data_IF_147450697992
#
_entry.id   IF_147450697992
#
_cell.length_a   1.000
_cell.length_b   1.000
_cell.length_c   1.000
_cell.angle_alpha   90.00
_cell.angle_beta   90.00
_cell.angle_gamma   90.00
#
_symmetry.space_group_name_H-M   'P 1'
#
loop_
_entity.id
_entity.type
_entity.pdbx_description
1 polymer ?
#
# COMPACT_ATOMS: atom_id res chain seq x y z
N UNK A 1 -12.69 2.91 -18.54
CA UNK A 1 -12.79 2.19 -17.28
C UNK A 1 -12.10 1.34 -17.05
N UNK A 2 -12.40 -0.09 -17.92
CA UNK A 2 -11.38 -1.33 -17.71
C UNK A 2 -9.81 -0.41 -17.41
N UNK A 3 -9.09 -0.27 -18.45
CA UNK A 3 -7.52 0.59 -18.70
C UNK A 3 -7.17 1.16 -17.09
N UNK A 4 -7.98 2.27 -16.89
CA UNK A 4 -7.72 2.56 -15.34
C UNK A 4 -7.88 1.74 -14.52
N UNK A 5 -8.73 1.06 -14.53
CA UNK A 5 -8.91 0.06 -13.23
C UNK A 5 -7.56 -0.94 -13.38
N UNK A 6 -7.90 -1.34 -14.15
CA UNK A 6 -6.10 -2.05 -14.40
C UNK A 6 -5.11 -1.97 -13.83
N UNK A 7 -4.57 -0.24 -14.58
CA UNK A 7 -3.54 0.23 -14.33
C UNK A 7 -3.29 0.67 -12.33
N UNK A 8 -4.97 1.36 -12.35
CA UNK A 8 -4.52 1.49 -10.85
C UNK A 8 -4.61 0.14 -9.43
N UNK A 9 -5.24 -0.96 -9.94
CA UNK A 9 -5.00 -2.22 -9.64
C UNK A 9 -3.55 -2.81 -9.20
N UNK A 10 -3.02 -3.27 -10.43
CA UNK A 10 -1.25 -2.89 -10.52
C UNK A 10 -0.48 -2.15 -9.40
N UNK A 11 -0.74 -1.14 -9.31
CA UNK A 11 -0.33 0.13 -8.90
C UNK A 11 -0.41 0.10 -7.26
N UNK A 12 -1.93 0.06 -7.19
CA UNK A 12 -2.31 -0.30 -5.82
C UNK A 12 -1.67 -1.36 -5.34
N UNK A 13 -1.97 -2.35 -5.84
CA UNK A 13 -1.27 -4.07 -5.05
C UNK A 13 0.52 -3.85 -4.45
N UNK A 14 1.11 -3.08 -5.84
CA UNK A 14 2.48 -3.34 -5.92
C UNK A 14 3.10 -1.87 -4.81
N UNK A 15 2.40 -0.85 -4.51
CA UNK A 15 2.49 0.27 -3.59
C UNK A 15 2.15 -1.05 -2.02
N UNK A 16 0.79 -1.50 -1.97
CA UNK A 16 0.11 -2.10 -0.71
C UNK A 16 1.32 -3.44 -0.32
N UNK A 17 1.83 -3.96 -1.30
CA UNK A 17 2.78 -4.62 -1.27
C UNK A 17 3.92 -3.94 -0.33
N UNK A 18 4.49 -3.07 -0.95
CA UNK A 18 5.43 -2.10 -0.21
C UNK A 18 5.42 -1.77 1.05
N UNK A 19 3.95 -1.25 1.48
CA UNK A 19 3.72 -0.25 2.79
C UNK A 19 3.76 -1.71 3.54
N UNK A 20 3.21 -2.83 3.56
CA UNK A 20 3.27 -3.77 4.01
C UNK A 20 4.98 -4.12 4.42
N UNK A 21 5.64 -4.57 4.29
CA UNK A 21 6.75 -5.04 4.05
C UNK A 21 7.71 -4.16 4.90
N UNK A 22 7.26 -2.60 4.33
CA UNK A 22 8.07 -1.73 5.41
C UNK A 22 7.82 -1.61 6.85
N UNK A 23 6.60 -1.36 6.95
CA UNK A 23 5.80 -1.98 8.20
C UNK A 23 6.42 -2.97 9.20
N UNK A 24 6.58 -3.89 8.54
CA UNK A 24 6.82 -5.82 9.27
C UNK A 24 8.10 -4.87 9.10
N UNK A 25 9.13 -4.55 8.98
CA UNK A 25 10.55 -3.89 9.27
C UNK A 25 10.77 -3.26 10.60
N UNK A 26 9.44 -2.51 10.94
CA UNK A 26 9.36 -2.21 12.44
C UNK A 26 10.63 -0.59 11.84
N UNK A 27 10.80 -0.17 13.20
CA UNK A 27 11.33 0.97 13.36
C UNK A 27 10.76 2.11 12.98
N UNK A 28 11.47 3.41 12.77
CA UNK A 28 10.52 4.81 12.33
C UNK A 28 9.83 4.44 11.12
N UNK A 29 10.57 3.68 9.86
CA UNK A 29 9.72 3.48 8.69
C UNK A 29 8.73 2.71 9.06
N UNK A 30 8.49 1.58 9.71
CA UNK A 30 7.46 1.46 9.75
C UNK A 30 6.05 1.97 10.85
N UNK A 31 6.70 3.01 11.41
CA UNK A 31 5.72 3.43 12.11
C UNK A 31 5.14 4.84 11.20
N UNK A 32 6.12 4.90 9.99
CA UNK A 32 5.79 6.13 9.39
C UNK A 32 4.83 5.40 8.59
N UNK A 33 4.92 4.61 8.20
CA UNK A 33 4.31 3.47 7.16
C UNK A 33 2.35 3.51 7.58
N UNK A 34 2.67 2.89 8.95
CA UNK A 34 1.42 2.72 9.56
C UNK A 34 0.22 3.94 9.86
N UNK A 35 1.02 4.65 10.27
CA UNK A 35 0.36 6.00 10.35
C UNK A 35 -0.10 6.83 8.88
N UNK A 36 0.65 6.21 7.98
CA UNK A 36 0.39 6.56 6.05
C UNK A 36 -0.83 5.86 5.77
N UNK A 37 -1.09 5.12 6.28
CA UNK A 37 -1.50 3.76 6.02
C UNK A 37 -3.17 3.98 6.33
N UNK A 38 -3.23 4.30 8.15
CA UNK A 38 -3.96 4.89 8.59
C UNK A 38 -4.53 6.21 8.50
N UNK A 39 -3.98 7.12 8.05
CA UNK A 39 -4.26 8.36 6.77
C UNK A 39 -5.12 8.07 5.77
N UNK A 40 -4.65 7.62 4.95
CA UNK A 40 -5.17 7.37 3.81
C UNK A 40 -6.42 6.61 3.79
N UNK A 41 -6.78 5.92 5.07
CA UNK A 41 -8.05 5.28 4.96
C UNK A 41 -9.02 6.11 6.00
N UNK A 42 -8.90 6.74 6.69
CA UNK A 42 -9.47 7.89 7.20
C UNK A 42 -10.12 9.24 6.55
N UNK A 43 -9.80 8.90 5.36
CA UNK A 43 -10.14 10.30 4.56
C UNK A 43 -10.81 9.61 3.26
N UNK A 44 -11.32 10.78 2.81
CA UNK A 44 -12.64 10.02 1.72
C UNK A 44 -11.44 10.14 0.10
N UNK A 45 -11.81 8.85 -0.42
CA UNK A 45 -11.65 9.18 -1.91
C UNK A 45 -11.60 9.77 -2.69
N UNK A 46 -12.45 10.50 -2.79
CA UNK A 46 -13.36 11.69 -3.42
C UNK A 46 -12.56 13.14 -3.38
N UNK A 47 -12.35 12.99 -1.72
CA UNK A 47 -10.92 14.08 -1.44
C UNK A 47 -10.16 14.16 -2.13
N UNK A 48 -9.22 13.13 -2.34
CA UNK A 48 -7.75 12.79 -2.67
C UNK A 48 -8.06 12.97 -4.32
N UNK A 49 -9.23 12.54 -4.92
CA UNK A 49 -9.22 12.82 -6.44
C UNK A 49 -9.44 14.29 -6.57
N UNK A 50 -10.67 14.96 -5.93
CA UNK A 50 -10.39 16.28 -5.93
C UNK A 50 -9.27 16.72 -6.00
N UNK A 51 -8.48 16.85 -5.12
CA UNK A 51 -7.10 17.52 -4.28
C UNK A 51 -6.22 17.28 -5.68
N UNK A 52 -6.30 16.03 -6.08
CA UNK A 52 -4.85 16.21 -7.07
C UNK A 52 -5.66 16.98 -8.47
N UNK A 53 -6.94 16.46 -8.81
CA UNK A 53 -7.17 17.69 -10.10
C UNK A 53 -7.70 18.86 -9.92
N UNK A 54 -8.38 19.38 -9.13
CA UNK A 54 -8.63 20.86 -9.03
C UNK A 54 -7.50 21.61 -7.64
N UNK A 55 -7.09 21.35 -6.89
CA UNK A 55 -6.05 21.70 -6.02
C UNK A 55 -4.67 22.05 -6.18
N UNK A 56 -4.15 20.83 -6.95
CA UNK A 56 -2.69 21.20 -7.50
C UNK A 56 -2.58 21.95 -8.78
N UNK A 57 -3.25 22.30 -9.53
CA UNK A 57 -3.38 23.52 -10.58
C UNK A 57 -3.11 24.50 -9.71
N UNK A 58 -3.22 24.99 -8.73
CA UNK A 58 -2.91 26.15 -8.08
C UNK A 58 -1.46 26.17 -7.57
N UNK A 59 -0.95 25.01 -7.79
CA UNK A 59 0.89 24.89 -7.66
C UNK A 59 1.16 24.72 -8.54
N UNK A 60 0.68 24.69 -9.80
CA UNK A 60 1.47 24.39 -11.32
C UNK A 60 1.60 22.88 -11.51
N UNK A 61 0.87 22.29 -10.71
CA UNK A 61 1.08 20.43 -11.51
C UNK A 61 -0.47 20.44 -12.01
N UNK A 62 -0.75 20.40 -13.41
CA UNK A 62 -1.70 19.69 -14.22
C UNK A 62 -1.56 18.50 -14.45
N UNK A 63 -2.83 17.49 -13.67
CA UNK A 63 -2.48 15.97 -14.35
C UNK A 63 -3.86 16.09 -15.44
N UNK A 64 -3.94 15.15 -16.55
CA UNK A 64 -4.85 14.84 -16.85
C UNK A 64 -5.55 14.06 -16.15
N UNK A 65 -7.04 13.94 -16.36
CA UNK A 65 -8.26 13.02 -15.27
C UNK A 65 -7.51 11.68 -15.30
N UNK A 66 -7.15 10.90 -16.67
CA UNK A 66 -6.78 9.41 -16.54
C UNK A 66 -5.64 9.38 -15.54
N UNK A 67 -4.46 10.47 -15.61
CA UNK A 67 -3.63 10.24 -14.67
C UNK A 67 -4.14 10.20 -13.27
N UNK A 68 -4.45 11.39 -12.73
CA UNK A 68 -5.65 11.13 -11.38
C UNK A 68 -6.04 10.51 -11.19
N UNK A 69 -7.08 9.68 -11.94
CA UNK A 69 -7.53 8.63 -11.35
C UNK A 69 -6.75 7.34 -11.33
N UNK A 70 -5.55 7.27 -12.35
CA UNK A 70 -4.46 5.61 -12.12
C UNK A 70 -3.98 6.14 -10.65
N UNK A 71 -3.05 7.46 -10.82
CA UNK A 71 -2.24 7.78 -9.43
C UNK A 71 -3.24 7.83 -8.12
N UNK A 72 -4.50 8.68 -7.91
CA UNK A 72 -5.19 8.81 -7.10
C UNK A 72 -5.75 7.40 -6.10
N UNK A 73 -6.64 6.35 -7.50
CA UNK A 73 -7.20 5.21 -7.18
C UNK A 73 -5.99 4.62 -6.62
N UNK A 74 -4.58 4.25 -7.55
CA UNK A 74 -3.62 3.33 -6.90
C UNK A 74 -3.22 3.73 -5.17
N UNK A 75 -2.99 4.68 -4.91
CA UNK A 75 -2.75 5.49 -3.72
C UNK A 75 -3.98 5.32 -2.58
N UNK A 76 -4.86 5.41 -2.65
CA UNK A 76 -5.76 5.13 -2.24
C UNK A 76 -6.22 4.08 -1.72
N UNK A 77 -6.10 3.10 -2.57
CA UNK A 77 -6.13 1.52 -2.96
C UNK A 77 -5.06 1.12 -2.06
N UNK A 78 -3.89 1.46 -1.98
CA UNK A 78 -2.69 0.80 -1.47
C UNK A 78 -2.89 0.59 0.31
N UNK A 79 -3.84 1.08 0.60
CA UNK A 79 -3.78 1.25 2.14
C UNK A 79 -4.43 0.09 2.74
N UNK A 80 -5.96 -0.25 1.52
CA UNK A 80 -6.72 -1.26 2.34
C UNK A 80 -5.65 -2.35 1.81
N UNK A 81 -5.12 -2.66 0.65
CA UNK A 81 -4.49 -4.10 -0.19
C UNK A 81 -3.35 -3.93 1.14
N UNK A 82 -2.51 -2.75 1.44
CA UNK A 82 -1.77 -3.34 2.74
C UNK A 82 -2.09 -3.88 3.77
N UNK A 83 -3.79 -3.54 4.43
CA UNK A 83 -4.05 -4.84 5.57
C UNK A 83 -4.64 -6.13 5.02
N UNK A 84 -4.80 -6.27 3.34
CA UNK A 84 -5.06 -7.56 2.83
C UNK A 84 -3.73 -8.48 3.05
N UNK A 85 -2.81 -7.44 2.44
CA UNK A 85 -1.45 -8.65 2.67
C UNK A 85 -0.52 -8.86 3.89
N UNK A 86 -1.62 -8.17 5.06
CA UNK A 86 -0.98 -8.59 6.37
C UNK A 86 -1.90 -9.66 6.65
N UNK A 87 -3.18 -9.37 6.95
CA UNK A 87 -3.98 -9.98 6.96
C UNK A 87 -3.88 -11.94 6.58
N UNK A 88 -2.98 -11.58 5.20
CA UNK A 88 -2.69 -13.23 4.16
C UNK A 88 -1.59 -13.22 4.97
N UNK A 89 -0.78 -12.49 5.13
CA UNK A 89 0.73 -13.07 6.33
C UNK A 89 0.34 -13.69 7.75
N UNK A 90 -0.06 -12.76 8.06
CA UNK A 90 -0.19 -12.89 9.83
C UNK A 90 -1.27 -14.44 9.65
N UNK A 91 -2.29 -15.06 8.93
CA UNK A 91 -2.63 -16.20 8.69
C UNK A 91 -1.98 -17.55 8.52
N UNK A 92 -0.47 -17.19 8.40
CA UNK A 92 0.45 -18.09 8.44
C UNK A 92 0.70 -19.17 9.59
N UNK A 93 0.53 -20.06 9.53
CA UNK A 93 0.87 -20.94 10.67
C UNK A 93 1.90 -20.62 11.52
N UNK A 94 1.97 -20.72 12.63
CA UNK A 94 3.53 -20.15 13.47
C UNK A 94 4.26 -21.71 13.01
N UNK A 95 4.15 -22.83 13.42
CA UNK A 95 4.77 -24.02 12.63
C UNK A 95 5.88 -23.39 11.27
N UNK A 96 5.50 -22.38 10.54
CA UNK A 96 6.00 -22.41 9.22
C UNK A 96 7.33 -21.31 9.58
N UNK A 97 7.25 -20.66 10.55
CA UNK A 97 8.38 -20.03 11.13
C UNK A 97 9.27 -20.42 12.11
N UNK A 98 8.80 -21.94 12.57
CA UNK A 98 9.31 -22.78 13.61
C UNK A 98 10.27 -23.54 12.82
N UNK A 99 9.89 -23.96 11.41
CA UNK A 99 10.51 -25.24 10.84
C UNK A 99 11.59 -24.40 10.24
N UNK A 100 11.05 -22.73 9.38
CA UNK A 100 12.17 -21.95 9.01
C UNK A 100 13.62 -22.03 9.93
N UNK A 101 13.29 -21.69 11.10
CA UNK A 101 14.20 -21.50 12.22
C UNK A 101 15.21 -22.42 12.69
N UNK A 102 14.61 -24.02 12.36
CA UNK A 102 14.67 -25.56 12.82
C UNK A 102 15.75 -25.61 11.31
N UNK A 103 15.71 -25.01 10.15
CA UNK A 103 16.44 -24.93 9.12
C UNK A 103 18.20 -24.11 9.26
N UNK A 104 17.79 -23.21 10.40
CA UNK A 104 18.80 -22.29 10.08
C UNK A 104 18.39 -21.11 9.02
N UNK A 105 17.45 -20.46 8.63
CA UNK A 105 16.97 -19.75 7.90
C UNK A 105 16.89 -18.55 8.58
N UNK A 106 17.76 -17.60 7.76
CA UNK A 106 17.21 -16.21 8.43
C UNK A 106 15.90 -15.46 8.61
N UNK A 107 15.53 -14.28 8.96
CA UNK A 107 14.27 -13.59 8.67
C UNK A 107 14.34 -13.24 7.43
N UNK A 108 15.30 -12.65 6.47
CA UNK A 108 14.95 -12.64 5.42
C UNK A 108 14.89 -13.76 4.25
N UNK A 109 15.36 -14.60 4.42
CA UNK A 109 14.91 -16.18 3.96
C UNK A 109 13.46 -16.41 4.03
N UNK A 110 12.85 -16.52 5.29
CA UNK A 110 11.63 -16.72 6.17
C UNK A 110 10.15 -15.82 5.68
N UNK A 111 10.59 -14.75 4.98
CA UNK A 111 9.54 -13.49 4.81
C UNK A 111 8.18 -13.93 5.41
N UNK A 112 8.24 -14.03 6.48
CA UNK A 112 7.01 -13.86 7.40
C UNK A 112 7.83 -12.63 8.48
#
# INVERSE_FOLDING_TARGET
TLLATVLSCLGASTLGFTFEMIRRGGGAPGLAVRFLIDFIRSTPVLAWLYFLYFVMPFYGIRLGAMTVGILGLSLYYSGYLAEVFKAGIDAIPKGQQEAARALSLTRRDTIV
#
